data_IF_074199298106
#
_entry.id   IF_074199298106
#
_cell.length_a   1.000
_cell.length_b   1.000
_cell.length_c   1.000
_cell.angle_alpha   90.00
_cell.angle_beta   90.00
_cell.angle_gamma   90.00
#
_symmetry.space_group_name_H-M   'P 1'
#
loop_
_entity.id
_entity.type
_entity.pdbx_description
1 polymer ?
#
# COMPACT_ATOMS: atom_id res chain seq x y z
N UNK A 1 -5.06 5.65 -11.09
CA UNK A 1 -6.63 5.64 -9.91
C UNK A 1 -7.93 5.50 -11.04
N UNK A 2 -8.70 5.03 -10.85
CA UNK A 2 -10.06 4.92 -11.74
C UNK A 2 -10.91 5.99 -11.28
N UNK A 3 -11.47 6.74 -12.15
CA UNK A 3 -12.51 7.70 -12.02
C UNK A 3 -13.69 7.32 -11.19
N UNK A 4 -14.13 7.96 -10.60
CA UNK A 4 -14.96 7.76 -9.11
C UNK A 4 -16.54 8.63 -9.91
N UNK A 5 -17.64 8.06 -9.64
CA UNK A 5 -18.64 8.92 -9.68
C UNK A 5 -18.70 10.21 -8.53
N UNK A 6 -19.20 10.95 -9.24
CA UNK A 6 -20.05 12.40 -8.49
C UNK A 6 -20.40 12.04 -7.43
N UNK A 7 -20.03 12.40 -6.11
CA UNK A 7 -20.78 11.59 -4.54
C UNK A 7 -20.45 10.67 -4.13
N UNK A 8 -19.48 9.66 -4.56
CA UNK A 8 -18.94 8.80 -4.03
C UNK A 8 -18.19 8.74 -2.67
N UNK A 9 -18.35 9.87 -2.48
CA UNK A 9 -17.46 10.48 -1.08
C UNK A 9 -17.60 10.09 0.33
N UNK A 10 -18.82 9.44 0.51
CA UNK A 10 -19.79 9.36 1.83
C UNK A 10 -18.76 7.51 2.12
N UNK A 11 -18.82 7.86 3.34
CA UNK A 11 -17.81 6.49 4.03
C UNK A 11 -16.64 6.15 3.33
N UNK A 12 -15.67 6.96 2.40
CA UNK A 12 -14.46 6.42 1.75
C UNK A 12 -13.25 5.82 2.73
N UNK A 13 -12.91 6.85 3.70
CA UNK A 13 -11.85 6.34 4.56
C UNK A 13 -11.62 5.55 4.54
N UNK A 14 -12.19 3.52 4.65
CA UNK A 14 -11.78 2.89 4.33
C UNK A 14 -11.21 2.03 3.28
N UNK A 15 -11.45 2.72 2.18
CA UNK A 15 -11.73 1.88 0.83
C UNK A 15 -10.35 1.29 0.57
N UNK A 16 -8.88 1.02 1.32
CA UNK A 16 -8.10 0.09 0.89
C UNK A 16 -9.03 -1.47 1.73
N UNK A 17 -9.91 -1.48 2.27
CA UNK A 17 -10.18 -2.91 2.90
C UNK A 17 -11.76 -2.57 2.22
N UNK A 18 -12.57 -1.78 1.75
CA UNK A 18 -13.75 -1.98 1.96
C UNK A 18 -14.35 -1.74 0.64
N UNK A 19 -13.40 -0.87 -0.44
CA UNK A 19 -13.38 0.00 -1.52
C UNK A 19 -14.61 0.91 -1.45
N UNK A 20 -15.14 1.49 -2.27
CA UNK A 20 -15.94 2.93 -2.39
C UNK A 20 -17.36 2.63 -2.36
N UNK A 21 -18.39 2.83 -1.70
CA UNK A 21 -19.97 2.56 -1.69
C UNK A 21 -20.52 2.81 -3.32
N UNK A 22 -20.94 1.48 -3.94
CA UNK A 22 -21.75 1.98 -5.25
C UNK A 22 -20.41 2.71 -6.27
N UNK A 23 -19.34 2.49 -5.95
CA UNK A 23 -18.13 2.63 -7.06
C UNK A 23 -17.40 1.95 -7.32
N UNK A 24 -16.72 1.30 -8.33
CA UNK A 24 -15.31 0.83 -8.64
C UNK A 24 -13.87 1.37 -7.75
N UNK A 25 -13.24 -0.26 -7.37
CA UNK A 25 -12.09 0.10 -6.67
C UNK A 25 -11.07 1.41 -6.89
N UNK A 26 -10.73 2.03 -6.51
CA UNK A 26 -10.27 3.34 -6.31
C UNK A 26 -8.95 3.07 -6.99
N UNK A 27 -7.91 2.02 -6.42
CA UNK A 27 -7.12 1.71 -7.79
C UNK A 27 -7.34 0.95 -9.34
N UNK A 28 -6.51 0.71 -9.70
CA UNK A 28 -6.53 -0.03 -10.71
C UNK A 28 -5.62 -0.80 -11.23
N UNK A 29 -4.46 -0.58 -10.30
CA UNK A 29 -3.96 -1.89 -9.85
C UNK A 29 -4.28 -3.17 -9.18
N UNK A 30 -3.63 -4.24 -9.15
CA UNK A 30 -4.12 -5.44 -8.38
C UNK A 30 -4.00 -5.25 -6.67
N UNK A 31 -4.84 -5.63 -6.16
CA UNK A 31 -5.10 -5.38 -4.40
C UNK A 31 -3.56 -6.29 -3.89
N UNK A 32 -2.40 -4.85 -3.47
CA UNK A 32 -1.71 -5.79 -2.51
C UNK A 32 -0.34 -5.45 -3.44
N UNK A 33 -0.67 -4.03 -4.47
CA UNK A 33 0.62 -4.25 -5.30
C UNK A 33 1.22 -3.06 -4.49
N UNK A 34 2.89 -2.85 -4.67
CA UNK A 34 3.63 -4.27 -5.28
C UNK A 34 3.97 -5.74 -4.92
N UNK A 35 3.62 -6.03 -4.17
CA UNK A 35 3.89 -6.80 -2.80
C UNK A 35 2.52 -8.42 -3.14
N UNK A 36 1.70 -7.63 -4.25
CA UNK A 36 0.66 -8.90 -4.44
C UNK A 36 1.73 -10.19 -5.25
N UNK A 37 2.29 -10.03 -5.31
CA UNK A 37 3.11 -11.42 -6.24
C UNK A 37 4.42 -11.62 -5.89
N UNK A 38 5.68 -13.02 -6.71
CA UNK A 38 6.71 -13.08 -6.06
C UNK A 38 7.63 -11.63 -6.54
N UNK A 39 8.83 -11.70 -5.82
CA UNK A 39 9.75 -10.68 -5.96
C UNK A 39 10.01 -10.90 -7.79
N UNK A 40 10.05 -10.29 -8.25
CA UNK A 40 11.09 -10.36 -9.78
C UNK A 40 12.57 -10.80 -8.97
N UNK A 41 13.34 -11.86 -10.03
CA UNK A 41 14.83 -12.48 -9.53
C UNK A 41 15.73 -11.25 -9.65
N UNK A 42 15.20 -10.30 -10.50
CA UNK A 42 16.28 -9.34 -11.12
C UNK A 42 15.52 -7.88 -10.81
N UNK A 43 16.21 -6.93 -10.39
CA UNK A 43 15.64 -5.40 -11.18
C UNK A 43 17.03 -4.58 -11.17
N UNK A 44 17.25 -4.09 -12.46
CA UNK A 44 18.19 -3.12 -12.66
C UNK A 44 19.39 -3.52 -13.34
N UNK A 45 19.64 -5.27 -13.94
CA UNK A 45 20.35 -5.70 -14.03
C UNK A 45 21.42 -6.34 -12.43
N UNK A 46 20.35 -6.19 -11.70
CA UNK A 46 21.01 -6.69 -10.03
C UNK A 46 19.96 -7.71 -9.46
N UNK A 47 20.61 -8.96 -8.90
CA UNK A 47 19.37 -9.59 -7.98
C UNK A 47 18.85 -8.95 -6.92
N UNK A 48 17.63 -9.32 -7.01
CA UNK A 48 16.78 -8.50 -5.40
C UNK A 48 16.81 -9.71 -4.55
N UNK A 49 17.34 -9.60 -3.45
CA UNK A 49 17.67 -10.67 -2.21
C UNK A 49 16.66 -10.00 -1.11
N UNK A 50 16.88 -8.27 -0.80
CA UNK A 50 16.18 -8.25 0.27
C UNK A 50 15.26 -7.08 -0.27
N UNK A 51 14.03 -6.21 0.99
CA UNK A 51 13.50 -5.76 0.47
C UNK A 51 14.24 -4.15 0.14
N UNK A 52 15.07 -3.81 0.52
CA UNK A 52 15.78 -3.00 0.54
C UNK A 52 16.18 -2.72 -1.06
N UNK A 53 16.65 -4.41 -1.68
CA UNK A 53 16.72 -3.58 -2.80
C UNK A 53 15.93 -2.95 -3.96
N UNK A 54 14.69 -3.07 -3.91
CA UNK A 54 13.66 -2.26 -4.25
C UNK A 54 13.99 -0.74 -4.40
N UNK A 55 14.72 -0.22 -3.29
CA UNK A 55 14.64 1.61 -3.32
C UNK A 55 15.86 1.34 -4.58
N UNK A 56 16.43 0.85 -5.35
CA UNK A 56 17.23 1.05 -6.35
C UNK A 56 16.13 2.20 -7.34
N UNK A 57 14.68 1.52 -7.24
CA UNK A 57 13.80 2.82 -8.05
C UNK A 57 13.60 3.71 -7.27
N UNK A 58 14.03 4.93 -8.24
CA UNK A 58 13.39 6.49 -7.36
C UNK A 58 12.57 7.23 -6.92
N UNK A 59 11.22 5.94 -7.17
CA UNK A 59 10.12 5.90 -6.87
C UNK A 59 9.77 5.25 -5.30
N UNK A 60 10.88 4.80 -5.25
CA UNK A 60 10.73 3.48 -4.01
C UNK A 60 11.80 3.88 -3.07
N UNK A 61 10.93 4.41 -1.07
CA UNK A 61 12.07 4.30 -0.18
C UNK A 61 11.46 3.22 0.49
N UNK A 62 12.36 3.49 1.44
CA UNK A 62 12.47 2.58 3.04
C UNK A 62 13.10 3.63 4.16
N UNK A 63 12.29 3.19 5.15
CA UNK A 63 12.56 3.95 6.26
C UNK A 63 12.13 2.96 7.54
N UNK A 64 13.47 3.31 8.69
CA UNK A 64 13.18 2.27 9.60
C UNK A 64 12.40 2.68 10.85
N UNK A 65 11.05 1.97 11.49
CA UNK A 65 10.28 2.34 12.02
C UNK A 65 10.06 1.30 13.30
N UNK A 66 10.25 2.01 14.87
CA UNK A 66 9.98 0.97 15.61
C UNK A 66 8.43 1.32 16.47
N UNK A 67 7.89 0.22 16.60
CA UNK A 67 6.61 0.38 17.18
C UNK A 67 6.87 -0.37 18.86
N UNK A 68 6.66 0.78 19.52
CA UNK A 68 6.79 0.32 21.20
C UNK A 68 5.36 -0.07 21.97
N UNK A 69 5.21 -1.19 22.49
CA UNK A 69 3.64 -1.44 23.08
C UNK A 69 3.96 -0.60 24.49
N UNK A 70 2.76 0.52 24.36
CA UNK A 70 3.11 0.44 26.34
C UNK A 70 1.58 0.29 27.07
N UNK A 71 2.03 -0.78 28.00
CA UNK A 71 0.78 -1.45 28.73
C UNK A 71 0.26 -0.48 29.52
N UNK A 72 -0.55 0.55 29.17
CA UNK A 72 -1.28 1.81 29.96
C UNK A 72 -2.96 1.68 29.33
N UNK A 73 -3.78 1.54 30.08
CA UNK A 73 -4.95 1.66 29.92
C UNK A 73 -5.35 3.45 29.56
N UNK A 74 -5.96 3.81 28.32
CA UNK A 74 -6.02 5.01 27.93
C UNK A 74 -7.46 5.30 27.66
N UNK A 75 -8.17 5.78 28.51
CA UNK A 75 -9.58 6.09 28.32
C UNK A 75 -9.52 7.09 27.35
N UNK A 76 -11.23 6.60 26.16
CA UNK A 76 -11.43 7.33 24.98
C UNK A 76 -12.27 8.41 25.51
#
# INVERSE_FOLDING_TARGET
MVAQPDGACSCSAAASFCGILDALYPDAQPMGFPFDRRPLPMLLNRHVERTSDLTRLSNIAMQDITITFTNAKITQ
#
